data_IF_326810159596
#
_entry.id   IF_326810159596
#
_cell.length_a   1.000
_cell.length_b   1.000
_cell.length_c   1.000
_cell.angle_alpha   90.00
_cell.angle_beta   90.00
_cell.angle_gamma   90.00
#
_symmetry.space_group_name_H-M   'P 1'
#
loop_
_entity.id
_entity.type
_entity.pdbx_description
1 polymer ?
#
# COMPACT_ATOMS: atom_id res chain seq x y z
N UNK A 1 4.06 42.60 10.54
CA UNK A 1 3.79 42.00 9.64
C UNK A 1 2.59 42.43 8.72
N UNK A 2 2.26 42.57 7.48
CA UNK A 2 1.28 43.21 7.08
C UNK A 2 0.35 41.92 6.42
N UNK A 3 -0.60 41.64 6.35
CA UNK A 3 -2.06 40.86 6.06
C UNK A 3 -1.45 40.02 4.62
N UNK A 4 -0.96 41.19 3.95
CA UNK A 4 -0.63 40.45 2.51
C UNK A 4 0.82 39.56 2.27
N UNK A 5 1.61 40.23 3.39
CA UNK A 5 2.75 39.23 3.77
C UNK A 5 2.75 37.67 4.57
N UNK A 6 1.77 38.19 5.29
CA UNK A 6 1.51 36.56 6.25
C UNK A 6 0.01 35.62 5.05
N UNK A 7 -0.40 36.58 4.04
CA UNK A 7 -0.91 35.30 3.37
C UNK A 7 -0.46 34.86 2.29
N UNK A 8 0.74 35.74 1.49
CA UNK A 8 1.76 35.61 0.78
C UNK A 8 2.48 34.00 1.32
N UNK A 9 2.96 34.17 2.74
CA UNK A 9 3.55 32.63 3.16
C UNK A 9 2.71 32.01 3.33
N UNK A 10 1.56 31.92 3.62
CA UNK A 10 0.72 31.05 4.02
C UNK A 10 0.85 30.22 2.76
N UNK A 11 0.62 31.27 1.32
CA UNK A 11 0.13 30.23 -0.18
C UNK A 11 1.42 29.90 -0.77
N UNK A 12 2.38 30.43 -0.59
CA UNK A 12 3.45 29.99 -0.98
C UNK A 12 3.98 28.61 0.04
N UNK A 13 3.92 28.85 1.23
CA UNK A 13 4.25 27.54 1.68
C UNK A 13 3.22 26.44 1.61
N UNK A 14 2.04 26.55 0.99
CA UNK A 14 0.80 25.37 0.70
C UNK A 14 1.62 25.06 -0.67
N UNK A 15 1.83 26.06 -1.68
CA UNK A 15 2.37 25.56 -2.80
C UNK A 15 3.41 24.61 -2.78
N UNK A 16 4.59 24.80 -2.05
CA UNK A 16 5.74 23.93 -2.10
C UNK A 16 5.83 22.69 -1.25
N UNK A 17 4.28 22.66 -0.52
CA UNK A 17 3.57 21.12 -0.30
C UNK A 17 2.30 20.77 -1.40
N UNK A 18 2.74 21.13 -2.87
CA UNK A 18 1.90 20.39 -3.51
C UNK A 18 -0.07 20.77 -3.19
N UNK A 19 0.03 21.33 -2.25
CA UNK A 19 -1.80 22.20 -1.74
C UNK A 19 -2.39 22.36 -3.12
N UNK A 20 -3.38 22.08 -3.54
CA UNK A 20 -4.27 22.72 -4.35
C UNK A 20 -5.53 24.11 -3.87
N UNK A 21 -4.89 25.06 -4.30
CA UNK A 21 -5.47 26.43 -3.39
C UNK A 21 -7.16 26.50 -4.35
N UNK A 22 -8.60 26.56 -3.87
CA UNK A 22 -9.27 27.82 -4.86
C UNK A 22 -8.51 28.83 -5.25
N UNK A 23 -9.23 29.22 -6.23
CA UNK A 23 -8.90 30.53 -6.93
C UNK A 23 -9.09 31.55 -6.25
N UNK A 24 -10.90 31.29 -5.42
CA UNK A 24 -11.29 32.88 -4.47
C UNK A 24 -10.62 33.11 -3.37
N UNK A 25 -9.08 32.36 -2.88
CA UNK A 25 -8.65 32.68 -1.48
C UNK A 25 -7.77 33.91 -1.94
N UNK A 26 -6.98 33.78 -2.87
CA UNK A 26 -6.55 35.03 -3.53
C UNK A 26 -7.18 36.23 -3.50
N UNK A 27 -8.15 36.08 -4.21
CA UNK A 27 -9.37 36.99 -3.84
C UNK A 27 -9.51 37.99 -2.60
N UNK A 28 -9.84 36.91 -2.07
CA UNK A 28 -10.25 37.42 -0.45
C UNK A 28 -8.86 37.88 0.36
N UNK A 29 -7.47 37.10 0.29
CA UNK A 29 -6.45 38.03 0.77
C UNK A 29 -6.04 39.66 0.27
N UNK A 30 -6.31 39.08 -0.88
CA UNK A 30 -6.23 41.01 -1.55
C UNK A 30 -7.56 41.79 -1.10
N UNK A 31 -8.85 41.39 -0.54
CA UNK A 31 -10.27 42.01 -0.49
C UNK A 31 -9.72 42.55 1.08
N UNK A 32 -8.71 41.44 1.97
CA UNK A 32 -8.22 41.95 3.51
C UNK A 32 -7.06 42.65 3.04
N UNK A 33 -5.95 42.69 2.08
CA UNK A 33 -5.22 43.48 2.31
C UNK A 33 -5.78 44.81 1.67
N UNK A 34 -6.87 44.91 1.21
CA UNK A 34 -7.35 46.67 0.21
C UNK A 34 -8.22 47.23 1.69
N UNK A 35 -8.76 46.42 2.48
CA UNK A 35 -9.39 46.69 4.41
C UNK A 35 -8.18 47.30 4.83
N UNK A 36 -7.28 46.80 5.27
CA UNK A 36 -6.17 46.74 5.67
C UNK A 36 -5.47 48.37 5.54
N UNK A 37 -5.41 48.42 4.26
CA UNK A 37 -4.69 49.46 3.72
C UNK A 37 -5.44 50.86 3.67
N UNK A 38 -6.71 50.77 3.47
CA UNK A 38 -7.57 51.80 3.87
C UNK A 38 -7.66 52.10 5.68
N UNK A 39 -7.64 51.29 6.61
CA UNK A 39 -7.71 51.58 7.97
C UNK A 39 -6.70 51.75 8.58
N UNK A 40 -5.07 51.72 7.58
CA UNK A 40 -3.92 52.33 8.39
C UNK A 40 -4.23 53.67 7.57
N UNK A 41 -4.99 54.53 7.15
CA UNK A 41 -5.02 55.73 6.61
C UNK A 41 -5.82 56.32 8.06
N UNK A 42 -6.44 55.91 8.51
CA UNK A 42 -7.18 56.46 9.80
C UNK A 42 -6.36 55.46 10.56
N UNK A 43 -5.58 54.76 11.18
CA UNK A 43 -4.73 54.43 12.49
C UNK A 43 -3.43 53.59 11.91
N UNK A 44 -2.60 54.27 11.88
CA UNK A 44 -1.26 53.76 10.73
C UNK A 44 -0.43 52.66 11.79
N UNK A 45 -0.71 52.50 13.02
CA UNK A 45 -0.39 51.56 13.70
C UNK A 45 -1.65 50.05 13.61
N UNK A 46 -2.51 50.40 13.13
CA UNK A 46 -3.15 48.94 12.99
C UNK A 46 -2.93 47.66 12.62
N UNK A 47 -3.21 46.44 13.34
CA UNK A 47 -2.77 45.28 12.92
C UNK A 47 -3.88 44.48 12.57
N UNK A 48 -4.71 44.25 11.46
CA UNK A 48 -5.85 43.56 11.26
C UNK A 48 -5.61 42.31 11.78
N UNK A 49 -5.16 41.30 11.48
CA UNK A 49 -4.55 40.23 12.33
C UNK A 49 -5.03 40.17 13.55
N UNK A 50 -4.73 40.81 14.57
CA UNK A 50 -4.87 41.11 15.49
C UNK A 50 -6.00 41.19 16.43
N UNK A 51 -6.76 42.01 15.55
CA UNK A 51 -8.25 42.66 15.36
C UNK A 51 -9.06 41.53 15.05
N UNK A 52 -8.86 41.09 13.74
CA UNK A 52 -9.61 39.31 13.22
C UNK A 52 -9.84 38.34 14.33
N UNK A 53 -8.72 37.85 15.10
CA UNK A 53 -7.95 36.91 15.93
C UNK A 53 -9.62 36.24 16.79
N UNK A 54 -9.81 37.68 17.70
CA UNK A 54 -11.08 37.04 18.51
C UNK A 54 -12.21 36.76 17.65
N UNK A 55 -12.66 37.40 16.53
CA UNK A 55 -13.61 37.02 15.78
C UNK A 55 -13.64 35.16 15.34
N UNK A 56 -12.33 35.21 14.46
CA UNK A 56 -11.86 34.00 14.45
C UNK A 56 -12.22 32.62 15.45
N UNK A 57 -11.19 32.66 16.76
CA UNK A 57 -11.58 31.94 17.46
C UNK A 57 -12.76 31.80 18.16
N UNK A 58 -13.94 32.70 17.98
CA UNK A 58 -15.73 32.31 18.35
C UNK A 58 -16.42 31.54 17.00
N UNK A 59 -16.09 32.09 16.17
CA UNK A 59 -16.61 31.58 15.09
C UNK A 59 -15.68 29.81 14.75
N UNK A 60 -15.06 29.36 14.90
CA UNK A 60 -14.32 28.35 14.79
C UNK A 60 -14.46 27.50 16.80
N UNK A 61 -14.66 28.04 17.61
CA UNK A 61 -15.97 27.34 18.65
C UNK A 61 -17.39 27.40 18.37
N UNK A 62 -17.92 27.91 17.54
CA UNK A 62 -19.47 27.80 17.29
C UNK A 62 -19.43 26.83 16.37
N UNK A 63 -18.39 26.57 14.98
CA UNK A 63 -18.71 25.94 14.23
C UNK A 63 -18.29 24.42 14.69
N UNK A 64 -16.90 24.08 15.31
CA UNK A 64 -16.68 22.82 15.93
C UNK A 64 -17.31 22.27 16.98
N UNK A 65 -17.62 23.69 18.21
CA UNK A 65 -18.77 23.04 19.60
C UNK A 65 -20.01 23.50 19.46
N UNK A 66 -20.72 24.31 18.70
CA UNK A 66 -21.67 24.55 18.28
C UNK A 66 -22.23 25.87 19.77
N UNK A 67 -23.20 25.99 19.87
CA UNK A 67 -23.73 26.53 21.52
C UNK A 67 -23.61 25.59 22.36
N UNK A 68 -24.24 24.35 22.10
CA UNK A 68 -24.27 23.50 23.08
C UNK A 68 -22.75 22.86 23.11
N UNK A 69 -21.99 22.27 23.39
CA UNK A 69 -21.22 21.04 23.77
C UNK A 69 -21.47 19.75 23.68
N UNK A 70 -22.76 19.79 24.46
CA UNK A 70 -23.29 18.38 25.40
C UNK A 70 -23.94 17.74 23.86
N UNK A 71 -24.81 18.58 23.24
CA UNK A 71 -25.64 18.35 22.20
C UNK A 71 -24.89 17.74 20.81
N UNK A 72 -23.62 18.46 20.93
CA UNK A 72 -22.97 17.84 19.60
C UNK A 72 -22.01 16.72 20.17
N UNK A 73 -21.62 16.56 21.27
CA UNK A 73 -21.30 15.50 21.96
C UNK A 73 -22.22 14.20 21.81
N UNK A 74 -23.94 14.34 21.86
CA UNK A 74 -24.31 13.30 21.68
C UNK A 74 -24.67 13.25 20.39
N UNK A 75 -24.65 14.20 19.18
CA UNK A 75 -24.99 13.67 18.04
C UNK A 75 -23.91 13.36 17.50
N UNK A 76 -22.75 13.41 17.55
CA UNK A 76 -21.73 12.62 17.40
C UNK A 76 -21.38 10.70 18.17
N UNK A 77 -22.39 10.80 19.58
CA UNK A 77 -22.21 9.95 19.85
C UNK A 77 -23.47 8.63 19.35
N UNK A 78 -24.27 9.22 18.77
CA UNK A 78 -25.28 8.98 18.03
C UNK A 78 -24.81 8.24 16.71
N UNK A 79 -24.37 9.13 15.99
CA UNK A 79 -23.41 8.83 14.10
C UNK A 79 -23.00 7.87 14.63
N UNK A 80 -21.75 7.52 15.87
CA UNK A 80 -20.84 6.63 16.03
C UNK A 80 -21.59 5.23 16.39
N UNK A 81 -22.38 5.16 16.94
CA UNK A 81 -23.95 4.20 17.31
C UNK A 81 -24.05 3.92 15.84
N UNK A 82 -24.69 4.20 15.31
CA UNK A 82 -25.45 3.95 13.92
C UNK A 82 -24.30 3.50 12.51
N UNK A 83 -23.13 4.15 12.78
CA UNK A 83 -22.09 3.64 11.94
C UNK A 83 -21.80 1.85 12.77
N UNK A 84 -21.54 1.96 14.11
CA UNK A 84 -21.40 0.63 14.63
C UNK A 84 -22.58 -0.67 14.28
N UNK A 85 -24.09 -0.31 14.30
CA UNK A 85 -24.86 -0.91 14.07
C UNK A 85 -25.42 -1.48 12.65
N UNK A 86 -24.57 -0.52 11.49
CA UNK A 86 -24.39 -1.11 10.37
C UNK A 86 -23.87 -1.59 9.51
N UNK A 87 -22.08 -1.34 10.13
CA UNK A 87 -21.01 -2.24 9.54
C UNK A 87 -21.10 -3.72 9.74
N UNK A 88 -21.32 -3.99 11.29
CA UNK A 88 -21.83 -5.69 11.20
C UNK A 88 -22.56 -6.29 10.21
N UNK A 89 -23.68 -6.03 10.06
CA UNK A 89 -24.82 -6.15 8.85
C UNK A 89 -23.96 -6.07 7.88
N UNK A 90 -23.64 -4.93 7.35
CA UNK A 90 -22.83 -5.19 5.76
C UNK A 90 -22.33 -5.97 5.54
N UNK A 91 -20.95 -6.37 6.86
CA UNK A 91 -19.82 -7.05 6.60
C UNK A 91 -20.68 -8.87 6.60
N UNK A 92 -21.87 -9.16 7.68
CA UNK A 92 -22.19 -10.01 7.61
C UNK A 92 -23.07 -10.85 6.32
N UNK A 93 -23.59 -9.67 5.31
CA UNK A 93 -24.16 -9.61 4.38
C UNK A 93 -23.16 -10.12 2.94
N UNK A 94 -21.50 -9.53 3.50
CA UNK A 94 -20.47 -9.55 2.43
C UNK A 94 -20.31 -11.22 2.74
N UNK A 95 -20.23 -11.61 3.90
CA UNK A 95 -20.02 -12.65 4.51
C UNK A 95 -20.66 -13.72 3.93
N UNK A 96 -21.92 -13.42 3.71
CA UNK A 96 -22.83 -14.46 3.38
C UNK A 96 -22.72 -14.71 1.74
N UNK A 97 -22.79 -13.63 1.15
CA UNK A 97 -22.54 -13.70 -0.15
C UNK A 97 -21.26 -14.43 -0.52
N UNK A 98 -20.04 -14.55 0.22
CA UNK A 98 -18.77 -14.73 -0.23
C UNK A 98 -18.85 -16.32 0.24
N UNK A 99 -20.01 -16.76 0.97
CA UNK A 99 -20.04 -17.95 1.40
C UNK A 99 -21.40 -18.97 0.73
N UNK A 100 -21.60 -18.27 -0.15
CA UNK A 100 -22.89 -18.19 -1.01
C UNK A 100 -22.45 -18.83 -2.60
N UNK A 101 -20.96 -18.60 -2.92
CA UNK A 101 -20.38 -19.28 -4.14
C UNK A 101 -20.82 -18.14 -4.97
N UNK A 102 -21.89 -17.15 -4.77
CA UNK A 102 -22.42 -16.15 -5.65
C UNK A 102 -21.97 -15.01 -6.25
N UNK A 103 -20.96 -15.17 -5.33
CA UNK A 103 -19.94 -13.74 -5.43
C UNK A 103 -18.93 -13.89 -6.50
N UNK A 104 -18.98 -13.55 -7.47
CA UNK A 104 -17.79 -13.73 -8.29
C UNK A 104 -17.08 -12.64 -8.65
N UNK A 105 -16.45 -12.49 -7.48
CA UNK A 105 -15.33 -11.25 -7.75
C UNK A 105 -14.74 -11.50 -9.27
N UNK A 106 -14.67 -10.44 -9.75
CA UNK A 106 -13.63 -10.12 -10.92
C UNK A 106 -12.80 -8.79 -10.23
N UNK A 107 -11.99 -10.09 -9.43
CA UNK A 107 -10.39 -9.32 -8.94
C UNK A 107 -9.96 -9.30 -10.25
N UNK A 108 -9.36 -8.09 -11.07
CA UNK A 108 -8.24 -8.10 -12.06
C UNK A 108 -6.94 -7.68 -10.98
N UNK A 109 -6.09 -8.85 -10.17
CA UNK A 109 -4.94 -8.33 -9.23
C UNK A 109 -4.46 -8.09 -9.94
N UNK A 110 -3.37 -7.72 -10.69
CA UNK A 110 -2.28 -7.30 -11.47
C UNK A 110 -1.29 -8.16 -10.84
N UNK A 111 -0.39 -8.98 -11.64
CA UNK A 111 0.79 -9.98 -10.58
C UNK A 111 0.45 -11.38 -10.39
N UNK A 112 -0.96 -11.86 -10.42
CA UNK A 112 -1.50 -12.71 -10.22
C UNK A 112 -0.54 -13.74 -11.39
N UNK A 113 -0.79 -13.37 -12.09
CA UNK A 113 0.32 -14.32 -13.29
C UNK A 113 1.83 -14.20 -13.11
N UNK A 114 2.53 -13.39 -12.27
CA UNK A 114 3.58 -13.56 -11.95
C UNK A 114 3.94 -14.28 -11.11
N UNK A 115 3.08 -13.89 -10.08
CA UNK A 115 3.20 -15.11 -8.91
C UNK A 115 2.92 -16.93 -9.41
N UNK A 116 2.27 -17.11 -9.73
CA UNK A 116 1.66 -18.19 -9.91
C UNK A 116 2.79 -19.02 -11.28
N UNK A 117 3.39 -18.31 -11.98
CA UNK A 117 4.95 -18.44 -12.84
C UNK A 117 5.78 -18.55 -12.11
N UNK A 118 5.73 -17.72 -10.52
CA UNK A 118 7.01 -18.09 -9.45
C UNK A 118 7.04 -19.46 -8.77
N UNK A 119 5.44 -19.89 -8.34
CA UNK A 119 4.84 -21.24 -7.93
C UNK A 119 5.43 -22.30 -9.03
N UNK A 120 4.96 -22.06 -9.99
CA UNK A 120 5.24 -23.49 -11.02
C UNK A 120 6.69 -23.59 -11.38
N UNK A 121 7.66 -22.43 -11.46
CA UNK A 121 8.75 -22.49 -11.54
C UNK A 121 9.71 -23.43 -10.16
N UNK A 122 8.87 -23.01 -9.33
CA UNK A 122 9.80 -22.95 -7.87
C UNK A 122 9.39 -25.10 -8.12
N UNK A 123 8.08 -25.14 -8.26
CA UNK A 123 7.85 -26.18 -7.84
C UNK A 123 8.27 -27.27 -8.75
N UNK A 124 8.63 -27.09 -10.14
CA UNK A 124 9.57 -27.73 -11.10
C UNK A 124 10.62 -27.91 -10.47
N UNK A 125 11.56 -27.01 -9.99
CA UNK A 125 12.89 -27.43 -9.89
C UNK A 125 13.21 -28.31 -8.25
N UNK A 126 12.06 -28.23 -7.55
CA UNK A 126 11.85 -29.13 -6.48
C UNK A 126 11.94 -30.29 -7.08
N UNK A 127 10.70 -31.09 -8.32
CA UNK A 127 10.38 -32.29 -8.49
C UNK A 127 11.22 -32.99 -9.45
N UNK A 128 12.02 -31.64 -10.08
CA UNK A 128 12.98 -32.56 -10.89
C UNK A 128 14.43 -32.59 -9.79
N UNK A 129 14.73 -31.72 -8.41
CA UNK A 129 15.56 -31.88 -7.36
C UNK A 129 15.29 -33.39 -6.66
N UNK A 130 13.95 -33.35 -6.35
CA UNK A 130 13.90 -34.98 -6.05
C UNK A 130 14.02 -35.80 -6.87
N UNK A 131 13.57 -36.12 -8.35
CA UNK A 131 14.13 -37.02 -9.41
C UNK A 131 15.84 -37.36 -9.10
N UNK A 132 16.28 -35.96 -9.48
CA UNK A 132 17.82 -36.06 -9.55
C UNK A 132 18.33 -36.86 -8.42
N UNK A 133 18.02 -36.79 -7.21
CA UNK A 133 18.51 -36.96 -5.93
C UNK A 133 17.81 -38.85 -5.58
N UNK A 134 17.02 -38.87 -5.91
CA UNK A 134 16.28 -40.41 -5.94
C UNK A 134 17.54 -41.19 -7.24
N UNK A 135 17.79 -40.53 -8.26
CA UNK A 135 18.66 -41.23 -9.11
C UNK A 135 20.30 -41.54 -8.84
N UNK A 136 20.78 -40.05 -7.98
CA UNK A 136 21.90 -40.28 -7.32
C UNK A 136 22.05 -41.04 -6.16
N UNK A 137 21.30 -41.44 -5.59
CA UNK A 137 21.00 -42.04 -4.55
C UNK A 137 20.77 -43.96 -5.23
N UNK A 138 19.85 -44.13 -6.03
CA UNK A 138 19.72 -45.41 -6.23
C UNK A 138 21.20 -46.17 -7.43
N UNK A 139 21.84 -45.02 -8.11
CA UNK A 139 22.88 -45.35 -8.62
C UNK A 139 24.07 -45.68 -7.70
N UNK A 140 24.30 -45.00 -6.67
CA UNK A 140 25.18 -45.34 -5.00
C UNK A 140 24.54 -46.84 -4.69
N UNK A 141 23.66 -46.67 -4.39
CA UNK A 141 22.77 -48.40 -4.13
C UNK A 141 23.62 -49.51 -5.09
N UNK A 142 23.35 -49.53 -6.30
CA UNK A 142 23.59 -50.32 -7.60
C UNK A 142 25.18 -50.73 -7.17
N UNK A 143 25.90 -49.26 -7.34
CA UNK A 143 27.63 -49.37 -7.17
C UNK A 143 28.03 -49.96 -6.25
N UNK A 144 27.14 -49.81 -4.92
CA UNK A 144 27.51 -50.21 -3.46
C UNK A 144 27.69 -52.04 -3.86
N UNK A 145 26.77 -52.65 -4.43
CA UNK A 145 26.65 -53.64 -4.44
C UNK A 145 27.29 -54.45 -5.95
N UNK A 146 27.68 -53.48 -6.48
CA UNK A 146 28.15 -54.57 -7.86
C UNK A 146 29.23 -55.05 -7.70
N UNK A 147 29.26 -56.69 -8.13
CA UNK A 147 30.16 -57.57 -7.99
C UNK A 147 30.74 -57.72 -9.27
N UNK A 148 30.10 -58.13 -10.07
CA UNK A 148 30.24 -58.26 -11.62
C UNK A 148 30.39 -56.82 -12.11
N UNK A 149 31.66 -57.34 -13.48
CA UNK A 149 32.44 -56.20 -13.90
C UNK A 149 30.98 -55.02 -15.27
N UNK A 150 29.91 -55.98 -14.97
CA UNK A 150 28.49 -55.94 -16.50
C UNK A 150 27.86 -55.04 -15.31
N UNK A 151 27.80 -55.38 -13.90
CA UNK A 151 27.09 -54.19 -13.19
C UNK A 151 27.91 -53.17 -12.85
N UNK A 152 28.75 -53.04 -12.64
CA UNK A 152 29.83 -52.39 -12.39
C UNK A 152 29.84 -51.01 -13.33
N UNK A 153 29.93 -50.92 -14.91
CA UNK A 153 29.73 -50.59 -16.22
C UNK A 153 28.45 -50.43 -16.49
N UNK A 154 27.24 -51.03 -15.34
CA UNK A 154 25.62 -50.54 -15.60
C UNK A 154 25.81 -48.93 -14.39
N UNK A 155 26.27 -49.55 -13.19
CA UNK A 155 26.42 -48.62 -11.83
C UNK A 155 27.09 -47.02 -12.71
N UNK A 156 28.12 -46.95 -13.46
CA UNK A 156 28.91 -45.90 -14.25
C UNK A 156 27.85 -45.05 -14.80
N UNK A 157 27.04 -45.66 -15.73
CA UNK A 157 26.35 -45.44 -16.62
C UNK A 157 25.16 -44.58 -16.59
N UNK A 158 24.60 -45.35 -15.08
CA UNK A 158 23.81 -44.81 -14.20
C UNK A 158 24.38 -43.32 -13.62
N UNK A 159 25.49 -43.06 -12.99
CA UNK A 159 26.10 -42.77 -11.95
C UNK A 159 26.21 -41.04 -12.83
N UNK A 160 27.06 -41.28 -14.19
CA UNK A 160 27.16 -40.50 -15.26
C UNK A 160 26.08 -39.56 -15.54
N UNK A 161 24.50 -40.71 -16.06
CA UNK A 161 23.93 -39.75 -16.31
C UNK A 161 22.82 -38.81 -14.68
N UNK A 162 23.00 -39.72 -14.35
CA UNK A 162 22.58 -38.45 -12.98
C UNK A 162 23.45 -37.28 -12.83
N UNK A 163 24.47 -37.32 -12.76
CA UNK A 163 25.23 -36.41 -12.42
C UNK A 163 25.49 -35.13 -13.58
N UNK A 164 25.35 -35.69 -14.76
CA UNK A 164 24.95 -35.19 -16.07
C UNK A 164 23.82 -34.00 -15.87
N UNK A 165 22.35 -34.69 -15.24
CA UNK A 165 21.09 -34.44 -15.50
C UNK A 165 21.23 -33.45 -13.85
N UNK A 166 22.12 -33.57 -13.03
CA UNK A 166 21.94 -33.22 -11.74
C UNK A 166 22.59 -31.32 -12.05
N UNK A 167 24.09 -31.60 -12.83
CA UNK A 167 25.30 -30.55 -13.65
C UNK A 167 23.99 -29.51 -14.28
N UNK A 168 23.28 -30.33 -15.21
CA UNK A 168 22.26 -29.67 -16.16
C UNK A 168 21.31 -28.54 -15.22
N UNK A 169 20.58 -29.15 -14.21
CA UNK A 169 19.42 -28.36 -13.51
C UNK A 169 19.93 -27.76 -11.96
N UNK A 170 21.75 -27.50 -11.84
CA UNK A 170 22.24 -26.55 -11.55
C UNK A 170 22.05 -25.26 -12.03
N UNK A 171 22.82 -25.81 -13.68
CA UNK A 171 22.54 -24.42 -14.67
C UNK A 171 21.59 -23.89 -14.74
N UNK A 172 20.43 -24.73 -14.92
CA UNK A 172 18.76 -24.42 -14.97
C UNK A 172 18.60 -22.84 -14.02
N UNK A 173 18.81 -23.64 -12.78
CA UNK A 173 18.53 -22.61 -11.63
C UNK A 173 19.46 -21.39 -11.69
N UNK A 174 20.64 -21.02 -11.89
CA UNK A 174 21.14 -19.81 -11.63
C UNK A 174 20.62 -19.34 -12.80
N UNK A 175 20.71 -19.30 -13.94
CA UNK A 175 19.92 -19.09 -15.05
C UNK A 175 18.63 -18.02 -14.71
N UNK A 176 17.86 -19.26 -14.58
CA UNK A 176 16.56 -18.96 -14.25
C UNK A 176 16.69 -17.46 -12.99
N UNK A 177 17.61 -17.64 -12.04
CA UNK A 177 17.68 -17.02 -10.92
C UNK A 177 18.06 -14.77 -11.40
N UNK A 178 18.90 -15.15 -12.80
CA UNK A 178 19.26 -14.17 -13.53
C UNK A 178 18.58 -13.31 -14.50
N UNK A 179 17.18 -13.75 -14.70
CA UNK A 179 16.55 -13.43 -15.78
C UNK A 179 14.84 -12.91 -15.20
N UNK A 180 14.84 -12.05 -14.12
CA UNK A 180 13.60 -11.18 -13.89
C UNK A 180 13.74 -10.12 -13.17
#
# INVERSE_FOLDING_TARGET
>A
INTAEAFNEIMEAASRNYLRWPANIGLFAKSLANLEGVARQFYPAVNLFEEVKPLMSDLFRQQLIGDDPLQAAFRTAIEFKSLSLESPRQLSFLLDRLSNETLQLNLKVHGIDGLRRSIDDAANRRTFGTVVSALIIGAAIVASGAQTSQLQLLSDILFAVASFLGFWLIIGILRSGRLR
#
